data_IF_806044274323
#
_entry.id   IF_806044274323
#
_cell.length_a   1.000
_cell.length_b   1.000
_cell.length_c   1.000
_cell.angle_alpha   90.00
_cell.angle_beta   90.00
_cell.angle_gamma   90.00
#
_symmetry.space_group_name_H-M   'P 1'
#
loop_
_entity.id
_entity.type
_entity.pdbx_description
1 polymer ?
#
# COMPACT_ATOMS: atom_id res chain seq x y z
N UNK A 1 6.19 22.12 -20.32
CA UNK A 1 7.00 22.02 -19.95
C UNK A 1 7.29 21.26 -18.68
N UNK A 2 7.57 20.08 -18.79
CA UNK A 2 7.98 19.09 -17.16
C UNK A 2 9.30 19.47 -16.71
N UNK A 3 9.75 20.01 -15.54
CA UNK A 3 10.95 19.66 -15.39
C UNK A 3 11.81 18.67 -14.80
N UNK A 4 12.97 17.96 -15.17
CA UNK A 4 13.58 16.46 -15.11
C UNK A 4 14.43 16.63 -14.10
N UNK A 5 14.87 16.07 -13.47
CA UNK A 5 16.18 16.12 -12.76
C UNK A 5 17.04 14.76 -12.50
N UNK A 6 17.94 14.95 -13.05
CA UNK A 6 18.73 13.38 -13.45
C UNK A 6 19.08 13.15 -12.38
N UNK A 7 19.69 12.05 -12.05
CA UNK A 7 19.66 11.35 -10.46
C UNK A 7 21.32 10.37 -10.84
N UNK A 8 22.04 10.29 -9.94
CA UNK A 8 22.74 9.31 -9.93
C UNK A 8 21.75 7.94 -8.74
N UNK A 9 22.42 7.14 -8.64
CA UNK A 9 22.02 6.08 -7.52
C UNK A 9 23.05 5.87 -6.34
N UNK A 10 22.74 5.83 -5.25
CA UNK A 10 23.41 5.67 -4.29
C UNK A 10 24.25 4.31 -4.07
N UNK A 11 24.89 4.21 -2.90
CA UNK A 11 24.58 2.97 -2.52
C UNK A 11 24.08 2.39 -1.71
N UNK A 12 23.79 1.07 -2.25
CA UNK A 12 22.54 0.38 -1.27
C UNK A 12 22.19 0.55 0.10
N UNK A 13 21.05 0.62 0.86
CA UNK A 13 21.09 0.71 2.20
C UNK A 13 21.10 -0.45 2.31
N UNK A 14 20.54 -1.35 3.97
CA UNK A 14 20.59 -2.83 4.50
C UNK A 14 19.21 -3.80 3.25
N UNK A 15 18.08 -3.15 2.80
CA UNK A 15 17.33 -3.52 2.32
C UNK A 15 17.49 -3.50 0.90
N UNK A 16 18.86 -3.46 0.09
CA UNK A 16 18.63 -3.49 -1.11
C UNK A 16 18.70 -1.66 -2.16
N UNK A 17 17.99 -1.22 -1.33
CA UNK A 17 17.32 0.01 -2.02
C UNK A 17 18.22 1.41 -2.20
N UNK A 18 18.13 1.78 -3.35
CA UNK A 18 19.05 2.40 -3.68
C UNK A 18 18.64 4.31 -4.22
N UNK A 19 18.74 4.93 -2.85
CA UNK A 19 17.91 6.22 -3.12
C UNK A 19 18.62 7.00 -4.28
N UNK A 20 17.72 8.18 -5.19
CA UNK A 20 18.49 8.59 -6.20
C UNK A 20 18.84 10.07 -5.19
N UNK A 21 19.88 10.45 -6.15
CA UNK A 21 21.07 12.00 -5.86
C UNK A 21 20.81 12.35 -6.70
N UNK A 22 20.34 13.57 -6.75
CA UNK A 22 20.13 14.51 -7.67
C UNK A 22 21.64 14.88 -8.14
N UNK A 23 21.92 15.27 -9.78
CA UNK A 23 23.00 15.88 -10.49
C UNK A 23 22.64 17.42 -10.37
N UNK A 24 23.08 18.58 -9.52
CA UNK A 24 22.87 19.58 -9.88
C UNK A 24 23.50 20.26 -11.32
N UNK A 25 22.35 21.26 -11.80
CA UNK A 25 22.58 21.36 -13.18
C UNK A 25 22.72 20.66 -14.25
N UNK A 26 22.20 19.74 -13.99
CA UNK A 26 22.16 18.45 -15.34
C UNK A 26 20.32 18.07 -15.53
N UNK A 27 19.59 19.32 -15.13
CA UNK A 27 18.18 19.61 -15.36
C UNK A 27 18.00 19.37 -16.96
N UNK A 28 16.78 18.76 -16.80
CA UNK A 28 16.22 18.46 -18.52
C UNK A 28 14.94 19.32 -18.13
N UNK A 29 14.40 20.08 -19.17
CA UNK A 29 13.00 20.31 -19.57
C UNK A 29 12.24 20.13 -20.37
N UNK A 30 11.49 19.09 -20.84
CA UNK A 30 10.41 18.44 -21.83
C UNK A 30 8.98 19.15 -21.78
N UNK A 31 8.58 19.58 -23.42
CA UNK A 31 7.57 20.23 -23.43
C UNK A 31 6.48 19.32 -23.59
N UNK A 32 5.09 18.96 -23.06
CA UNK A 32 4.07 17.55 -23.42
C UNK A 32 2.82 18.57 -22.81
N UNK A 33 1.89 17.78 -23.80
CA UNK A 33 0.46 18.37 -23.77
C UNK A 33 0.11 17.55 -22.33
N UNK A 34 0.17 16.26 -22.18
CA UNK A 34 -0.49 15.46 -21.22
C UNK A 34 0.35 15.24 -20.34
N UNK A 35 0.41 14.93 -18.92
CA UNK A 35 1.18 13.84 -18.34
C UNK A 35 0.39 13.21 -17.35
N UNK A 36 0.58 11.99 -17.09
CA UNK A 36 -0.22 10.60 -16.38
C UNK A 36 0.16 10.62 -15.06
N UNK A 37 0.21 10.36 -14.43
CA UNK A 37 1.14 10.15 -12.82
C UNK A 37 0.42 8.69 -12.56
N UNK A 38 1.06 7.66 -12.61
CA UNK A 38 1.70 6.49 -12.19
C UNK A 38 2.43 6.03 -11.11
N UNK A 39 2.65 6.94 -9.92
CA UNK A 39 3.58 6.52 -8.92
C UNK A 39 2.84 5.98 -7.93
N UNK A 40 1.63 5.14 -8.45
CA UNK A 40 1.17 4.27 -7.30
C UNK A 40 0.14 4.82 -6.38
N UNK A 41 -0.43 3.53 -5.57
CA UNK A 41 -2.22 4.10 -4.67
C UNK A 41 -1.52 4.34 -3.49
N UNK A 42 -2.07 4.85 -2.64
CA UNK A 42 -2.56 4.57 -1.54
C UNK A 42 -3.61 5.03 -0.59
N UNK A 43 -3.95 4.18 0.03
CA UNK A 43 -5.33 4.24 1.23
C UNK A 43 -5.81 5.58 1.65
N UNK A 44 -6.97 5.69 2.01
CA UNK A 44 -7.49 7.55 1.77
C UNK A 44 -6.83 7.74 3.20
N UNK A 45 -6.73 8.88 3.13
CA UNK A 45 -5.68 9.55 4.29
C UNK A 45 -7.11 9.44 5.61
N UNK A 46 -8.31 9.62 5.23
CA UNK A 46 -9.29 9.24 6.49
C UNK A 46 -9.79 7.96 6.03
N UNK A 47 -9.17 7.35 6.42
CA UNK A 47 -9.31 5.49 6.53
C UNK A 47 -10.19 5.41 8.16
N UNK A 48 -9.63 5.69 8.61
CA UNK A 48 -9.36 5.76 10.11
C UNK A 48 -11.35 6.37 10.53
N UNK A 49 -11.71 6.89 10.18
CA UNK A 49 -12.54 7.61 10.29
C UNK A 49 -14.00 6.84 9.14
N UNK A 50 -13.62 6.61 8.23
CA UNK A 50 -13.93 5.81 7.48
C UNK A 50 -14.25 4.08 8.36
N UNK A 51 -13.55 3.91 9.16
CA UNK A 51 -13.58 2.65 9.55
C UNK A 51 -13.49 2.71 11.05
N UNK A 52 -14.54 3.12 11.61
CA UNK A 52 -14.70 3.36 12.94
C UNK A 52 -14.21 1.88 13.92
N UNK A 53 -13.59 1.66 14.77
CA UNK A 53 -12.87 0.81 15.55
C UNK A 53 -12.35 -0.43 15.05
N UNK A 54 -11.82 0.10 13.56
CA UNK A 54 -10.58 -1.07 13.10
C UNK A 54 -8.99 0.01 13.31
N UNK A 55 -8.15 -0.44 13.80
CA UNK A 55 -7.03 -0.50 13.89
C UNK A 55 -5.98 0.06 12.38
N UNK A 56 -5.41 0.94 12.72
CA UNK A 56 -4.68 0.82 11.27
C UNK A 56 -3.10 1.03 11.44
N UNK A 57 -2.07 0.42 10.51
CA UNK A 57 -0.73 -0.08 10.77
C UNK A 57 -0.04 1.60 10.84
N UNK A 58 1.45 1.67 11.07
CA UNK A 58 2.00 2.78 10.59
C UNK A 58 1.77 3.01 9.56
N UNK A 59 1.63 2.40 8.40
CA UNK A 59 1.44 2.73 6.95
C UNK A 59 0.09 3.35 6.32
N UNK A 60 -1.16 3.47 7.22
CA UNK A 60 -2.12 3.72 7.01
C UNK A 60 -2.97 2.65 6.18
N UNK A 61 -2.62 1.54 6.42
CA UNK A 61 -3.02 0.18 6.01
C UNK A 61 -4.07 -0.67 7.08
N UNK A 62 -5.12 -1.51 7.13
CA UNK A 62 -5.94 -1.86 8.28
C UNK A 62 -4.55 -3.16 8.48
N UNK A 63 -4.64 -3.14 10.28
CA UNK A 63 -3.96 -3.79 10.97
C UNK A 63 -5.20 -5.16 10.89
N UNK A 64 -4.57 -6.62 10.84
CA UNK A 64 -4.95 -7.38 11.14
C UNK A 64 -4.39 -8.85 11.63
N UNK A 65 -4.60 -9.56 12.42
CA UNK A 65 -4.44 -10.42 12.99
C UNK A 65 -3.76 -11.76 11.92
N UNK A 66 -2.58 -11.99 11.90
CA UNK A 66 -1.96 -13.47 11.31
C UNK A 66 -2.87 -14.63 11.40
N UNK A 67 -2.52 -15.07 9.88
CA UNK A 67 -3.90 -16.13 9.84
C UNK A 67 -5.00 -16.13 9.67
N UNK A 68 -5.51 -15.33 10.57
CA UNK A 68 -7.34 -15.16 10.65
C UNK A 68 -7.82 -13.66 10.25
N UNK A 69 -7.13 -12.97 9.78
CA UNK A 69 -7.71 -11.56 8.78
C UNK A 69 -8.61 -10.72 9.69
N UNK A 70 -8.57 -11.27 10.94
CA UNK A 70 -9.60 -10.38 11.70
C UNK A 70 -9.21 -9.29 12.10
N UNK A 71 -9.79 -7.95 12.26
CA UNK A 71 -9.53 -6.57 12.26
C UNK A 71 -9.53 -6.59 13.41
N UNK A 72 -9.14 -5.42 14.29
CA UNK A 72 -9.56 -4.81 15.89
C UNK A 72 -10.47 -4.80 16.16
N UNK A 73 -11.73 -4.67 15.26
CA UNK A 73 -13.26 -4.79 15.56
C UNK A 73 -14.15 -6.10 15.50
N UNK A 74 -14.64 -6.39 16.15
CA UNK A 74 -15.39 -8.01 16.05
C UNK A 74 -15.97 -8.23 14.83
N UNK A 75 -16.02 -9.54 14.35
CA UNK A 75 -16.95 -9.64 13.31
C UNK A 75 -16.67 -9.17 12.12
N UNK A 76 -15.35 -7.95 12.21
CA UNK A 76 -14.51 -7.44 10.74
C UNK A 76 -13.66 -8.01 10.64
N UNK A 77 -13.43 -8.60 9.09
CA UNK A 77 -11.82 -9.01 8.20
C UNK A 77 -11.61 -7.96 7.35
N UNK A 78 -10.53 -8.19 7.04
CA UNK A 78 -10.15 -7.74 5.59
C UNK A 78 -8.64 -7.90 5.02
N UNK A 79 -9.11 -8.11 3.90
CA UNK A 79 -7.98 -8.52 2.60
C UNK A 79 -7.53 -7.98 1.61
N UNK A 80 -6.26 -8.57 0.98
CA UNK A 80 -5.61 -7.93 -0.01
C UNK A 80 -5.21 -6.09 0.01
N UNK A 81 -5.30 -5.71 -1.15
CA UNK A 81 -4.56 -4.19 -0.91
C UNK A 81 -4.89 -3.12 -0.06
N UNK A 82 -6.07 -3.05 0.94
CA UNK A 82 -6.00 -2.55 2.50
C UNK A 82 -5.62 -2.96 3.22
N UNK A 83 -4.46 -4.09 3.45
CA UNK A 83 -4.20 -4.98 4.64
C UNK A 83 -2.73 -4.46 4.07
N UNK A 84 -2.23 -4.64 2.48
CA UNK A 84 -0.67 -4.87 2.04
C UNK A 84 -0.46 -3.88 0.94
N UNK A 85 -0.84 -3.12 0.75
CA UNK A 85 -0.70 -2.42 0.10
C UNK A 85 -0.56 -1.94 -1.17
N UNK A 86 -0.88 -2.95 -1.77
CA UNK A 86 -0.91 -3.32 -3.41
C UNK A 86 -0.41 -4.41 -3.84
N UNK A 87 -0.54 -5.83 -3.18
CA UNK A 87 0.81 -6.76 -3.83
C UNK A 87 -0.33 -7.54 -5.56
N UNK A 88 0.02 -8.42 -5.57
CA UNK A 88 -0.42 -9.34 -6.77
C UNK A 88 -1.95 -9.53 -6.71
N UNK A 89 -3.18 -9.67 -7.92
CA UNK A 89 -4.37 -10.16 -7.28
C UNK A 89 -4.46 -11.74 -6.46
N UNK A 90 -3.12 -12.50 -6.85
CA UNK A 90 -3.40 -13.30 -6.64
C UNK A 90 -3.82 -13.91 -5.14
N UNK A 91 -2.84 -12.28 -4.43
CA UNK A 91 -2.73 -12.61 -2.82
C UNK A 91 -4.01 -11.99 -2.49
N UNK A 92 -4.81 -11.29 -3.05
CA UNK A 92 -6.18 -10.35 -2.89
C UNK A 92 -6.71 -11.62 -2.75
N UNK A 93 -6.88 -12.71 -3.91
CA UNK A 93 -7.45 -13.87 -3.99
C UNK A 93 -7.41 -15.14 -2.66
N UNK A 94 -6.16 -14.97 -2.75
CA UNK A 94 -6.17 -15.78 -1.54
C UNK A 94 -6.19 -15.06 -0.28
N UNK A 95 -6.36 -13.93 0.27
CA UNK A 95 -6.69 -13.14 1.47
C UNK A 95 -8.58 -13.34 1.72
N UNK A 96 -8.96 -13.03 0.62
CA UNK A 96 -10.35 -12.82 0.38
C UNK A 96 -10.61 -14.80 0.51
N UNK A 97 -10.12 -15.72 -0.03
CA UNK A 97 -10.65 -17.28 0.60
C UNK A 97 -10.53 -17.14 1.84
N UNK A 98 -9.19 -17.21 2.50
CA UNK A 98 -8.82 -16.95 3.84
C UNK A 98 -10.08 -16.08 4.82
N UNK A 99 -10.55 -14.99 4.51
CA UNK A 99 -11.45 -13.91 5.26
C UNK A 99 -12.44 -14.73 5.00
N UNK A 100 -13.26 -15.50 4.26
CA UNK A 100 -14.56 -16.15 4.14
C UNK A 100 -14.51 -17.56 5.01
N UNK A 101 -13.42 -18.26 4.88
CA UNK A 101 -13.42 -19.25 5.66
C UNK A 101 -13.45 -18.81 7.37
N UNK A 102 -13.07 -17.61 7.93
CA UNK A 102 -12.84 -17.31 9.09
C UNK A 102 -13.98 -16.94 9.52
N UNK A 103 -14.51 -15.91 8.36
CA UNK A 103 -16.09 -15.40 8.80
C UNK A 103 -17.11 -16.57 9.15
N UNK A 104 -17.08 -17.25 7.86
CA UNK A 104 -17.81 -18.97 8.20
C UNK A 104 -17.61 -19.60 9.99
N UNK A 105 -16.60 -19.19 10.18
CA UNK A 105 -15.96 -20.28 11.76
C UNK A 105 -16.39 -19.41 13.06
N UNK A 106 -16.14 -17.91 12.59
CA UNK A 106 -16.84 -17.07 13.52
C UNK A 106 -18.36 -17.20 13.70
N UNK A 107 -19.06 -17.25 12.90
CA UNK A 107 -20.72 -17.71 12.88
C UNK A 107 -21.15 -18.51 13.06
N UNK A 108 -20.52 -19.55 13.13
CA UNK A 108 -20.67 -21.15 13.33
C UNK A 108 -20.66 -21.03 15.07
N UNK A 109 -19.95 -20.35 15.66
CA UNK A 109 -19.29 -20.32 17.10
C UNK A 109 -20.53 -19.29 17.85
#
# INVERSE_FOLDING_TARGET
>A
AVRINHVNLAQPDETGFRAPIEIPGAELTIDVDVIIEALGQKAPKNLKDILPGVELTANNLVAVQNGTLATSREGVFAGGDVINGGLMVVTAVADGTRAAEQINQFLES
#
